data_IF_691820235281
#
_entry.id   IF_691820235281
#
_cell.length_a   1.000
_cell.length_b   1.000
_cell.length_c   1.000
_cell.angle_alpha   90.00
_cell.angle_beta   90.00
_cell.angle_gamma   90.00
#
_symmetry.space_group_name_H-M   'P 1'
#
loop_
_entity.id
_entity.type
_entity.pdbx_description
1 polymer ?
#
# COMPACT_ATOMS: atom_id res chain seq x y z
N UNK A 1 14.06 7.45 -16.77
CA UNK A 1 12.91 6.61 -16.49
C UNK A 1 11.77 7.98 -17.31
N UNK A 2 10.87 7.95 -17.86
CA UNK A 2 10.62 9.30 -18.89
C UNK A 2 9.26 9.44 -17.08
N UNK A 3 8.50 10.86 -17.41
CA UNK A 3 7.20 10.81 -16.42
C UNK A 3 6.12 10.17 -17.76
N UNK A 4 5.67 9.28 -16.67
CA UNK A 4 4.38 8.47 -16.78
C UNK A 4 2.73 9.46 -17.32
N UNK A 5 3.31 10.47 -17.25
CA UNK A 5 2.07 11.84 -17.86
C UNK A 5 1.49 11.16 -18.99
N UNK A 6 0.04 10.72 -18.86
CA UNK A 6 -1.02 10.72 -20.48
C UNK A 6 -1.10 8.83 -20.67
N UNK A 7 -0.42 8.30 -19.54
CA UNK A 7 -0.41 6.38 -20.20
C UNK A 7 -1.79 6.41 -19.53
N UNK A 8 -1.98 4.77 -20.06
CA UNK A 8 -3.04 3.62 -19.29
C UNK A 8 -3.26 3.91 -18.04
N UNK A 9 -1.93 3.38 -17.50
CA UNK A 9 -1.77 3.38 -16.10
C UNK A 9 -2.22 4.23 -15.12
N UNK A 10 -2.36 5.56 -15.40
CA UNK A 10 -2.47 6.36 -14.47
C UNK A 10 -4.08 7.07 -14.77
N UNK A 11 -4.68 6.72 -16.12
CA UNK A 11 -6.29 6.88 -16.06
C UNK A 11 -6.59 5.60 -15.50
N UNK A 12 -5.74 4.43 -15.38
CA UNK A 12 -6.61 3.38 -14.20
C UNK A 12 -6.54 4.06 -12.91
N UNK A 13 -5.52 4.14 -12.53
CA UNK A 13 -5.20 4.67 -11.42
C UNK A 13 -6.08 5.47 -11.05
N UNK A 14 -6.76 6.57 -11.52
CA UNK A 14 -7.63 7.62 -11.23
C UNK A 14 -9.07 7.02 -11.57
N UNK A 15 -9.18 6.11 -11.98
CA UNK A 15 -10.51 5.46 -12.12
C UNK A 15 -10.65 5.01 -11.13
N UNK A 16 -9.81 4.28 -10.21
CA UNK A 16 -9.66 3.07 -9.52
C UNK A 16 -10.31 3.66 -8.21
N UNK A 17 -9.30 4.87 -7.75
CA UNK A 17 -9.57 6.18 -6.95
C UNK A 17 -11.26 6.73 -7.02
N UNK A 18 -11.52 6.55 -8.27
CA UNK A 18 -12.76 7.41 -8.55
C UNK A 18 -14.02 6.56 -7.74
N UNK A 19 -13.51 5.65 -8.09
CA UNK A 19 -14.80 4.43 -7.74
C UNK A 19 -14.39 3.99 -6.11
N UNK A 20 -13.57 3.81 -5.65
CA UNK A 20 -13.42 3.86 -4.16
C UNK A 20 -13.85 4.61 -3.67
N UNK A 21 -13.55 6.05 -3.87
CA UNK A 21 -13.74 7.36 -2.74
C UNK A 21 -15.30 7.55 -3.30
N UNK A 22 -16.11 7.60 -4.42
CA UNK A 22 -17.21 8.20 -4.73
C UNK A 22 -18.53 7.12 -4.97
N UNK A 23 -18.06 6.22 -5.03
CA UNK A 23 -18.99 4.73 -5.19
C UNK A 23 -18.88 4.76 -6.58
N UNK A 24 -20.12 3.75 -7.01
CA UNK A 24 -20.95 3.61 -8.04
C UNK A 24 -21.93 2.73 -8.07
N UNK A 25 -23.11 4.05 -8.16
CA UNK A 25 -24.53 3.40 -8.37
C UNK A 25 -25.05 3.31 -9.82
N UNK A 26 -25.10 1.80 -10.56
CA UNK A 26 -26.26 1.73 -11.81
C UNK A 26 -27.37 1.33 -11.75
N UNK A 27 -28.37 2.00 -12.51
CA UNK A 27 -29.46 1.34 -12.72
C UNK A 27 -29.78 0.29 -13.31
N UNK A 28 -28.75 0.39 -14.62
CA UNK A 28 -28.71 -0.61 -15.65
C UNK A 28 -27.84 -2.25 -15.01
N UNK A 29 -27.20 -2.27 -14.13
CA UNK A 29 -26.78 -3.51 -13.40
C UNK A 29 -26.16 -3.05 -12.20
N UNK A 30 -27.61 -3.80 -11.09
CA UNK A 30 -27.76 -3.96 -9.95
C UNK A 30 -26.23 -4.85 -9.31
N UNK A 31 -25.76 -5.58 -10.06
CA UNK A 31 -24.19 -6.34 -9.67
C UNK A 31 -23.02 -5.30 -9.60
N UNK A 32 -23.10 -4.14 -10.24
CA UNK A 32 -21.99 -3.32 -10.19
C UNK A 32 -21.63 -2.16 -9.12
N UNK A 33 -22.66 -2.38 -7.78
CA UNK A 33 -23.01 -1.69 -7.42
C UNK A 33 -21.52 -1.81 -6.03
N UNK A 34 -20.78 0.20 -5.88
CA UNK A 34 -20.11 -0.07 -5.15
C UNK A 34 -20.26 0.89 -4.04
N UNK A 35 -20.27 0.96 -2.95
CA UNK A 35 -20.76 1.61 -1.86
C UNK A 35 -19.74 3.57 -2.00
N UNK A 36 -18.76 2.95 -2.04
CA UNK A 36 -17.73 4.02 -2.08
C UNK A 36 -17.46 4.51 -0.58
N UNK A 37 -16.90 5.86 -0.18
CA UNK A 37 -16.26 5.98 0.83
C UNK A 37 -14.93 5.22 1.23
N UNK A 38 -14.59 4.55 0.61
CA UNK A 38 -12.83 4.19 0.68
C UNK A 38 -11.75 5.37 1.02
N UNK A 39 -11.42 5.16 2.23
CA UNK A 39 -9.79 6.08 2.06
C UNK A 39 -8.70 5.42 1.45
N UNK A 40 -8.07 6.16 0.46
CA UNK A 40 -7.14 5.96 -0.28
C UNK A 40 -6.00 6.91 -0.07
N UNK A 41 -5.02 6.17 0.18
CA UNK A 41 -4.02 7.59 -0.01
C UNK A 41 -2.90 7.10 -1.62
N UNK A 42 -2.63 7.82 -2.40
CA UNK A 42 -2.29 8.48 -3.75
C UNK A 42 -1.11 8.82 -3.65
N UNK A 43 0.30 8.28 -3.61
CA UNK A 43 1.22 8.92 -4.16
C UNK A 43 1.95 8.66 -5.26
N UNK A 44 2.16 9.99 -6.13
CA UNK A 44 2.17 10.23 -7.71
C UNK A 44 4.14 10.66 -7.28
N UNK A 45 4.61 9.84 -8.12
CA UNK A 45 6.31 10.55 -8.39
C UNK A 45 6.44 10.79 -9.88
N UNK A 46 6.62 11.99 -10.00
CA UNK A 46 6.54 12.33 -11.98
C UNK A 46 7.74 11.44 -12.41
N UNK A 47 9.05 11.08 -11.94
CA UNK A 47 9.48 9.99 -12.61
C UNK A 47 10.44 8.99 -11.52
N UNK A 48 10.63 8.17 -12.60
CA UNK A 48 11.11 6.58 -11.27
C UNK A 48 12.69 6.56 -11.69
N UNK A 49 13.37 7.62 -10.95
CA UNK A 49 15.07 7.86 -10.64
C UNK A 49 15.23 7.01 -9.37
N UNK A 50 16.57 6.93 -9.39
CA UNK A 50 17.07 6.01 -8.25
C UNK A 50 16.75 6.72 -7.15
N UNK A 51 16.81 8.15 -7.12
CA UNK A 51 16.76 9.05 -5.83
C UNK A 51 15.17 9.14 -5.79
N UNK A 52 14.07 9.32 -6.61
CA UNK A 52 13.13 9.30 -6.29
C UNK A 52 12.13 7.61 -5.85
N UNK A 53 12.95 6.81 -6.07
CA UNK A 53 12.49 5.45 -5.44
C UNK A 53 13.63 5.16 -4.41
N UNK A 54 14.80 5.52 -3.97
CA UNK A 54 15.07 5.55 -2.60
C UNK A 54 14.19 6.44 -1.52
N UNK A 55 14.03 7.35 -2.31
CA UNK A 55 13.04 8.71 -0.99
C UNK A 55 11.85 7.68 -0.43
N UNK A 56 10.79 7.02 -1.71
CA UNK A 56 9.92 6.09 -1.69
C UNK A 56 10.03 4.78 -0.73
N UNK A 57 11.18 4.31 -0.77
CA UNK A 57 11.68 2.90 -0.06
C UNK A 57 11.69 3.85 1.56
N UNK A 58 12.32 4.69 1.93
CA UNK A 58 12.86 5.54 2.82
C UNK A 58 11.59 6.18 3.68
N UNK A 59 10.64 5.99 2.70
CA UNK A 59 8.79 6.85 3.66
C UNK A 59 8.27 6.02 4.13
N UNK A 60 8.40 4.67 3.71
CA UNK A 60 7.66 3.79 4.24
C UNK A 60 8.38 3.30 5.40
N UNK A 61 10.00 3.05 5.22
CA UNK A 61 10.74 2.65 6.59
C UNK A 61 10.44 3.40 7.78
N UNK A 62 10.27 4.67 7.54
CA UNK A 62 10.28 5.44 8.85
C UNK A 62 8.46 5.62 9.10
N UNK A 63 7.50 5.24 8.22
CA UNK A 63 6.25 5.22 8.03
C UNK A 63 6.23 4.04 9.27
N UNK A 64 6.33 2.65 9.33
CA UNK A 64 6.63 1.66 9.65
C UNK A 64 7.61 1.80 11.31
N UNK A 65 8.57 2.70 11.11
CA UNK A 65 8.62 2.90 12.67
C UNK A 65 7.72 3.55 13.61
N UNK A 66 7.47 5.16 12.74
CA UNK A 66 6.38 5.91 13.68
C UNK A 66 5.32 5.15 14.26
N UNK A 67 4.71 4.23 13.28
CA UNK A 67 3.98 3.35 14.17
C UNK A 67 4.02 2.27 14.80
N UNK A 68 5.19 1.99 14.99
CA UNK A 68 5.62 1.00 15.99
C UNK A 68 5.93 2.05 17.09
N UNK A 69 6.38 3.24 17.25
CA UNK A 69 6.63 4.08 18.31
C UNK A 69 5.40 4.63 18.72
N UNK A 70 4.30 5.00 18.08
CA UNK A 70 2.98 4.88 18.11
C UNK A 70 2.19 4.08 19.03
N UNK A 71 2.35 2.93 18.93
CA UNK A 71 1.88 1.32 19.10
C UNK A 71 2.70 1.24 20.35
N UNK A 72 3.69 1.34 20.19
CA UNK A 72 4.66 1.26 21.73
C UNK A 72 5.20 -0.36 21.55
N UNK A 73 5.75 -0.78 19.98
CA UNK A 73 6.23 -1.97 19.67
C UNK A 73 7.52 -1.62 19.21
N UNK A 74 8.43 -3.08 19.58
CA UNK A 74 9.64 -2.99 18.98
C UNK A 74 9.13 -3.30 17.12
N UNK A 75 9.83 -2.24 16.42
CA UNK A 75 9.89 -2.65 14.80
C UNK A 75 10.99 -3.40 14.78
N UNK A 76 11.52 -3.64 15.33
CA UNK A 76 13.11 -4.70 14.81
C UNK A 76 13.45 -5.71 15.21
N UNK A 77 12.61 -6.41 15.95
CA UNK A 77 12.34 -7.66 16.21
C UNK A 77 11.44 -8.79 15.61
N UNK A 78 11.83 -9.77 15.88
CA UNK A 78 11.28 -10.96 15.14
C UNK A 78 10.98 -12.05 15.98
N UNK A 79 10.50 -12.27 17.55
CA UNK A 79 10.18 -12.89 18.45
C UNK A 79 9.77 -14.04 17.79
N UNK A 80 8.45 -14.30 17.06
CA UNK A 80 7.72 -15.74 16.29
C UNK A 80 8.74 -16.57 15.30
N UNK A 81 9.29 -15.94 14.96
CA UNK A 81 10.45 -16.41 13.60
C UNK A 81 11.13 -17.45 14.55
N UNK A 82 12.23 -17.14 15.40
CA UNK A 82 12.93 -17.98 16.47
C UNK A 82 12.34 -18.82 17.34
N UNK A 83 10.57 -18.49 17.91
CA UNK A 83 10.18 -19.70 18.81
C UNK A 83 9.73 -20.82 17.81
N UNK A 84 9.67 -20.19 16.39
CA UNK A 84 9.01 -21.59 15.66
C UNK A 84 10.13 -22.37 15.03
N UNK A 85 11.42 -21.79 14.93
CA UNK A 85 12.53 -22.44 14.68
C UNK A 85 12.94 -23.67 15.58
N UNK A 86 13.18 -23.34 16.80
CA UNK A 86 13.04 -23.96 18.41
C UNK A 86 11.62 -25.27 17.98
N UNK A 87 10.91 -24.88 17.96
CA UNK A 87 9.86 -26.17 17.59
C UNK A 87 9.92 -27.27 16.87
N UNK A 88 10.63 -26.75 15.39
CA UNK A 88 10.46 -27.31 14.35
C UNK A 88 11.43 -28.74 14.56
N UNK A 89 12.96 -28.28 15.26
CA UNK A 89 13.72 -28.84 15.84
C UNK A 89 13.58 -29.76 16.52
N UNK A 90 12.72 -30.04 17.27
CA UNK A 90 11.65 -31.11 18.19
C UNK A 90 10.97 -31.81 17.98
N UNK A 91 10.42 -32.14 16.69
CA UNK A 91 9.80 -32.72 15.91
C UNK A 91 10.62 -33.16 14.64
N UNK A 92 11.67 -33.32 14.58
CA UNK A 92 12.61 -33.82 13.33
C UNK A 92 13.62 -34.86 14.06
#
# INVERSE_FOLDING_TARGET
MKAFDGQAINKICLGHQRVLTQGVTSEENPHSYVAGAVPVNHLSIVNCTPRALGSLIALYEHKIFVQGVVWNINSFDQPGVESSKKIFREYA
#
